data_IF_158115688579
#
_entry.id   IF_158115688579
#
_cell.length_a   1.000
_cell.length_b   1.000
_cell.length_c   1.000
_cell.angle_alpha   90.00
_cell.angle_beta   90.00
_cell.angle_gamma   90.00
#
_symmetry.space_group_name_H-M   'P 1'
#
loop_
_entity.id
_entity.type
_entity.pdbx_description
1 polymer ?
#
# COMPACT_ATOMS: atom_id res chain seq x y z
N UNK A 1 -12.85 -10.28 -10.49
CA UNK A 1 -11.81 -10.00 -11.41
C UNK A 1 -12.34 -10.42 -12.41
N UNK A 2 -13.06 -11.56 -13.55
CA UNK A 2 -13.77 -11.75 -14.44
C UNK A 2 -13.77 -10.93 -15.42
N UNK A 3 -14.81 -9.38 -14.90
CA UNK A 3 -15.48 -8.48 -15.10
C UNK A 3 -15.03 -7.01 -15.11
N UNK A 4 -13.46 -6.95 -14.55
CA UNK A 4 -12.67 -5.98 -14.26
C UNK A 4 -11.96 -5.63 -15.33
N UNK A 5 -12.22 -4.73 -16.58
CA UNK A 5 -11.63 -4.83 -17.82
C UNK A 5 -9.79 -3.99 -17.41
N UNK A 6 -9.86 -3.56 -16.09
CA UNK A 6 -8.27 -2.57 -16.30
C UNK A 6 -7.69 -2.61 -14.61
N UNK A 7 -6.73 -2.95 -14.48
CA UNK A 7 -5.78 -2.49 -13.14
C UNK A 7 -5.16 -1.73 -13.12
N UNK A 8 -4.50 -0.89 -11.97
CA UNK A 8 -3.65 -0.28 -12.28
C UNK A 8 -2.59 -0.51 -11.34
N UNK A 9 -1.34 -1.14 -11.56
CA UNK A 9 -0.47 -1.28 -10.68
C UNK A 9 0.17 0.03 -9.95
N UNK A 10 0.21 0.03 -8.44
CA UNK A 10 0.74 1.51 -8.49
C UNK A 10 2.25 1.11 -7.05
N UNK A 11 2.89 1.75 -6.73
CA UNK A 11 4.07 1.74 -5.60
C UNK A 11 3.83 3.49 -4.95
N UNK A 12 3.97 3.85 -3.76
CA UNK A 12 4.15 4.94 -3.27
C UNK A 12 4.65 5.06 -2.05
N UNK A 13 5.06 6.02 -1.91
CA UNK A 13 5.70 5.87 -0.58
C UNK A 13 5.83 7.73 0.12
N UNK A 14 6.65 7.71 1.77
CA UNK A 14 6.54 9.22 1.94
C UNK A 14 7.42 9.68 1.66
N UNK A 15 8.89 9.32 0.97
CA UNK A 15 9.79 9.83 0.86
C UNK A 15 11.42 9.23 1.57
N UNK A 16 12.30 9.32 1.34
CA UNK A 16 13.89 8.94 1.76
C UNK A 16 13.85 9.54 2.65
N UNK A 17 13.67 11.49 2.02
CA UNK A 17 14.19 12.50 3.04
C UNK A 17 13.17 12.39 4.47
N UNK A 18 12.73 11.83 4.94
CA UNK A 18 11.83 11.24 6.23
C UNK A 18 12.82 10.41 7.01
N UNK A 19 13.79 9.74 6.16
CA UNK A 19 14.13 8.49 7.22
C UNK A 19 15.77 9.09 7.22
N UNK A 20 16.12 10.24 7.04
CA UNK A 20 16.81 11.24 7.10
C UNK A 20 17.01 12.39 7.93
N UNK A 21 16.05 12.59 9.01
CA UNK A 21 15.65 13.41 9.84
C UNK A 21 16.33 13.21 10.94
N UNK A 22 17.30 13.70 11.57
CA UNK A 22 18.24 13.78 12.93
C UNK A 22 17.57 13.37 14.06
N UNK A 23 17.79 12.39 14.45
CA UNK A 23 16.76 12.11 16.24
C UNK A 23 17.74 11.66 17.10
N UNK A 24 17.50 11.90 17.93
CA UNK A 24 18.17 11.25 19.37
C UNK A 24 17.86 10.22 19.67
N UNK A 25 18.48 8.91 19.40
CA UNK A 25 18.59 7.63 19.68
C UNK A 25 17.68 7.62 20.90
N UNK A 26 17.45 8.59 22.36
CA UNK A 26 17.23 8.10 23.44
C UNK A 26 15.54 8.98 23.55
N UNK A 27 15.28 9.90 22.88
CA UNK A 27 14.00 10.07 22.14
C UNK A 27 12.62 9.04 21.12
N UNK A 28 12.43 8.52 22.29
CA UNK A 28 11.55 7.44 21.80
C UNK A 28 10.53 8.14 21.45
N UNK A 29 10.18 9.37 21.69
CA UNK A 29 8.69 10.09 21.43
C UNK A 29 8.80 11.35 19.79
N UNK A 30 10.12 11.09 19.43
CA UNK A 30 10.19 12.22 18.56
C UNK A 30 10.08 10.97 17.43
N UNK A 31 10.65 9.49 17.91
CA UNK A 31 10.98 9.20 17.04
C UNK A 31 9.29 8.30 16.69
N UNK A 32 8.10 8.08 17.76
CA UNK A 32 7.12 7.77 17.32
C UNK A 32 6.35 8.96 16.31
N UNK A 33 6.59 10.04 16.68
CA UNK A 33 6.02 11.02 15.89
C UNK A 33 6.42 11.39 14.39
N UNK A 34 7.85 11.19 14.21
CA UNK A 34 8.34 10.89 12.72
C UNK A 34 7.58 9.90 11.88
N UNK A 35 7.59 8.39 12.97
CA UNK A 35 6.63 7.73 12.12
C UNK A 35 5.22 7.71 11.89
N UNK A 36 4.58 9.04 12.69
CA UNK A 36 3.37 8.89 12.11
C UNK A 36 3.32 10.06 11.35
N UNK A 37 4.18 11.10 11.32
CA UNK A 37 4.48 11.81 10.18
C UNK A 37 4.64 11.36 8.76
N UNK A 38 5.67 10.17 8.97
CA UNK A 38 6.06 9.53 7.50
C UNK A 38 4.57 8.61 7.06
N UNK A 39 3.46 8.20 8.11
CA UNK A 39 2.12 7.62 7.72
C UNK A 39 1.53 8.50 6.89
N UNK A 40 1.24 9.63 7.57
CA UNK A 40 0.63 10.84 7.11
C UNK A 40 0.99 11.15 5.57
N UNK A 41 2.39 11.27 5.43
CA UNK A 41 2.92 11.52 4.03
C UNK A 41 2.57 10.45 3.53
N UNK A 42 2.49 8.89 3.42
CA UNK A 42 1.96 7.81 2.51
C UNK A 42 0.66 8.09 2.33
N UNK A 43 -0.20 8.42 3.13
CA UNK A 43 -1.66 8.53 3.25
C UNK A 43 -2.02 9.66 2.20
N UNK A 44 -1.09 10.82 2.33
CA UNK A 44 -1.49 11.69 0.98
C UNK A 44 -1.25 11.48 -0.18
N UNK A 45 0.21 10.88 -0.57
CA UNK A 45 0.19 10.41 -1.66
C UNK A 45 -0.81 9.56 -2.09
N UNK A 46 -0.88 8.45 -1.20
CA UNK A 46 -1.71 7.56 -1.76
C UNK A 46 -3.49 8.21 -2.38
N UNK A 47 -3.81 9.59 -1.62
CA UNK A 47 -4.96 10.21 -1.67
C UNK A 47 -4.67 10.58 -3.03
N UNK A 48 -3.46 11.33 -3.35
CA UNK A 48 -3.35 11.95 -4.63
C UNK A 48 -3.37 10.87 -5.79
N UNK A 49 -2.22 9.47 -5.59
CA UNK A 49 -2.64 8.65 -6.50
C UNK A 49 -3.92 8.24 -6.65
N UNK A 50 -4.74 8.36 -6.27
CA UNK A 50 -6.33 7.34 -6.29
C UNK A 50 -7.02 8.86 -6.91
N UNK A 51 -6.88 10.01 -6.60
CA UNK A 51 -7.70 11.18 -7.13
C UNK A 51 -7.21 11.04 -8.53
N UNK A 52 -6.19 11.07 -8.72
CA UNK A 52 -5.30 11.23 -10.29
C UNK A 52 -6.27 10.14 -11.60
N UNK A 53 -5.91 8.77 -10.43
CA UNK A 53 -6.72 7.89 -11.45
C UNK A 53 -8.22 8.01 -11.57
N UNK A 54 -8.83 7.92 -10.89
CA UNK A 54 -10.35 8.90 -11.02
C UNK A 54 -10.41 9.66 -11.64
N UNK A 55 -10.22 11.32 -11.62
CA UNK A 55 -10.39 12.02 -12.61
C UNK A 55 -9.78 12.02 -14.13
N UNK A 56 -8.40 11.16 -14.59
CA UNK A 56 -7.95 10.87 -15.56
C UNK A 56 -9.08 9.69 -16.28
N UNK A 57 -9.54 8.28 -15.62
CA UNK A 57 -10.41 7.81 -16.33
C UNK A 57 -11.71 7.79 -15.89
N UNK A 58 -12.11 8.70 -15.16
CA UNK A 58 -13.86 8.63 -15.25
C UNK A 58 -13.97 7.79 -14.06
N UNK A 59 -13.43 7.63 -12.87
CA UNK A 59 -13.96 6.21 -12.42
C UNK A 59 -13.87 6.83 -11.33
N UNK A 60 -15.65 6.78 -10.72
CA UNK A 60 -16.39 6.97 -9.54
C UNK A 60 -15.55 6.61 -8.35
N UNK A 61 -15.34 5.69 -8.62
CA UNK A 61 -14.41 4.16 -7.03
C UNK A 61 -13.72 3.25 -7.93
N UNK A 62 -12.29 3.52 -6.35
CA UNK A 62 -11.23 2.48 -6.82
C UNK A 62 -11.46 2.00 -5.33
N UNK A 63 -11.33 0.40 -5.62
CA UNK A 63 -10.72 -0.44 -3.98
C UNK A 63 -9.47 -0.71 -4.85
N UNK A 64 -8.37 -1.01 -3.56
CA UNK A 64 -6.95 -1.23 -3.48
C UNK A 64 -7.48 -3.04 -3.42
N UNK A 65 -6.32 -3.76 -3.57
CA UNK A 65 -5.26 -5.16 -3.36
C UNK A 65 -4.01 -4.69 -3.35
N UNK A 66 -3.57 -5.69 -1.96
CA UNK A 66 -2.12 -5.40 -1.78
C UNK A 66 -1.79 -7.01 -1.61
N UNK A 67 -0.70 -7.17 -2.41
CA UNK A 67 0.74 -8.42 -1.68
C UNK A 67 0.67 -7.97 -0.20
N UNK A 68 0.56 -9.79 0.85
CA UNK A 68 0.96 -9.54 1.95
C UNK A 68 -0.49 -9.01 2.65
N UNK A 69 -1.57 -8.73 2.23
CA UNK A 69 -2.70 -8.09 2.80
C UNK A 69 -3.93 -9.49 2.58
N UNK A 70 -4.57 -9.41 3.84
CA UNK A 70 -5.47 -10.40 3.63
C UNK A 70 -4.97 -11.84 4.32
N UNK A 71 -5.88 -12.75 3.68
CA UNK A 71 -5.14 -14.64 3.88
C UNK A 71 -3.72 -14.49 2.96
N UNK A 72 -3.09 -15.54 3.77
CA UNK A 72 -1.44 -15.21 2.93
C UNK A 72 -1.99 -15.87 1.73
N UNK A 73 -2.66 -16.69 1.53
CA UNK A 73 -3.03 -17.54 0.49
C UNK A 73 -3.78 -17.03 -0.81
N UNK A 74 -4.22 -15.67 -0.28
CA UNK A 74 -4.91 -14.60 -1.38
C UNK A 74 -4.23 -14.12 -2.12
N UNK A 75 -3.09 -13.32 -1.32
CA UNK A 75 -2.12 -12.30 -2.31
C UNK A 75 -0.96 -12.76 -1.51
N UNK A 76 0.49 -13.74 -1.34
CA UNK A 76 1.30 -13.66 -0.72
C UNK A 76 2.27 -12.15 -1.28
N UNK A 77 3.30 -11.84 0.04
CA UNK A 77 4.08 -10.66 -0.43
C UNK A 77 5.12 -10.94 -1.45
N UNK A 78 5.49 -12.26 -1.47
CA UNK A 78 6.33 -12.56 -2.40
C UNK A 78 6.02 -12.04 -4.31
N UNK A 79 4.62 -11.84 -4.41
CA UNK A 79 3.98 -11.36 -5.33
C UNK A 79 3.88 -9.57 -5.46
N UNK A 80 5.30 -8.85 -4.75
CA UNK A 80 5.60 -7.60 -4.68
C UNK A 80 6.24 -7.74 -5.87
N UNK A 81 7.32 -9.11 -5.99
CA UNK A 81 8.36 -8.53 -6.75
C UNK A 81 8.16 -8.52 -8.19
N UNK A 82 6.69 -9.84 -8.93
CA UNK A 82 5.96 -9.21 -10.06
C UNK A 82 5.42 -8.21 -10.08
N UNK A 83 4.93 -7.87 -9.38
CA UNK A 83 4.31 -6.11 -9.07
C UNK A 83 5.02 -5.18 -9.39
N UNK A 84 6.70 -5.18 -8.78
CA UNK A 84 7.41 -4.09 -8.76
C UNK A 84 7.84 -4.43 -10.54
N UNK A 85 8.31 -5.35 -11.34
CA UNK A 85 8.68 -5.83 -12.43
C UNK A 85 7.88 -5.46 -13.57
N UNK A 86 6.39 -4.72 -12.99
CA UNK A 86 5.92 -3.54 -14.19
C UNK A 86 5.85 -2.67 -14.38
N UNK A 87 6.70 -2.04 -13.17
CA UNK A 87 7.97 -0.46 -13.70
C UNK A 87 9.01 -0.75 -13.47
N UNK A 88 9.62 0.17 -14.36
CA UNK A 88 10.85 0.02 -14.72
C UNK A 88 11.70 0.65 -13.14
N UNK A 89 12.67 1.53 -13.36
CA UNK A 89 13.73 1.66 -12.48
C UNK A 89 13.08 2.11 -10.91
N UNK A 90 12.06 1.49 -9.89
CA UNK A 90 11.38 2.54 -8.84
C UNK A 90 12.60 2.85 -7.76
N UNK A 91 13.53 2.56 -8.01
CA UNK A 91 14.55 3.47 -6.85
C UNK A 91 15.14 4.69 -7.01
N UNK A 92 15.35 4.77 -8.72
CA UNK A 92 15.73 6.22 -8.82
C UNK A 92 14.69 7.32 -9.69
N UNK A 93 13.32 6.13 -9.36
CA UNK A 93 12.30 7.28 -10.04
C UNK A 93 11.33 7.79 -8.29
N UNK A 94 11.03 6.83 -7.60
CA UNK A 94 10.66 7.36 -6.50
C UNK A 94 11.19 6.86 -4.83
N UNK A 95 12.98 6.58 -5.30
CA UNK A 95 13.26 6.25 -4.10
C UNK A 95 13.35 5.24 -3.38
N UNK A 96 12.33 4.45 -3.98
CA UNK A 96 11.61 2.61 -3.31
C UNK A 96 12.51 1.78 -3.63
N UNK A 97 13.27 0.77 -2.59
CA UNK A 97 13.79 -0.78 -3.14
C UNK A 97 12.81 -1.44 -2.17
N UNK A 98 12.76 -2.66 -2.94
CA UNK A 98 12.35 -3.96 -2.61
C UNK A 98 13.61 -5.00 -2.40
N UNK A 99 13.38 -5.39 -0.90
CA UNK A 99 14.36 -6.37 -0.20
C UNK A 99 14.16 -7.46 -0.76
N UNK A 100 14.81 -8.62 -0.56
CA UNK A 100 15.12 -9.95 -0.98
C UNK A 100 13.64 -10.59 0.04
N UNK A 101 13.71 -9.83 0.86
CA UNK A 101 12.90 -10.74 2.04
C UNK A 101 11.08 -9.75 1.90
N UNK A 102 11.12 -9.01 0.42
CA UNK A 102 9.55 -8.62 0.35
C UNK A 102 9.23 -7.20 0.76
N UNK A 103 10.65 -6.84 1.35
CA UNK A 103 10.35 -5.81 2.38
C UNK A 103 9.93 -4.34 1.45
N UNK A 104 9.54 -3.11 1.75
CA UNK A 104 10.10 -2.07 1.07
C UNK A 104 11.10 -1.36 2.33
N UNK A 105 11.74 -0.46 0.95
CA UNK A 105 12.28 0.84 2.00
C UNK A 105 12.09 2.03 1.08
N UNK A 106 12.03 3.05 1.47
CA UNK A 106 11.53 3.43 3.15
C UNK A 106 10.62 2.38 3.76
N UNK A 107 10.14 2.44 4.83
CA UNK A 107 9.31 1.56 5.64
C UNK A 107 8.08 1.57 5.10
N UNK A 108 8.06 3.05 5.32
CA UNK A 108 6.14 3.81 5.35
C UNK A 108 6.28 3.73 3.86
N UNK A 109 5.91 2.23 2.63
CA UNK A 109 5.63 2.50 1.94
C UNK A 109 4.55 1.58 0.84
N UNK A 110 3.99 1.10 0.15
CA UNK A 110 3.44 0.25 -0.11
C UNK A 110 3.08 -0.23 -1.52
N UNK A 111 2.44 -1.15 -1.79
CA UNK A 111 2.74 -1.85 -3.40
C UNK A 111 0.97 -2.77 -3.79
N UNK A 112 0.53 -2.08 -4.96
CA UNK A 112 -0.63 -2.59 -4.97
C UNK A 112 -1.38 -2.46 -6.68
N UNK A 113 -2.48 -2.91 -6.18
CA UNK A 113 -3.36 -2.98 -7.50
C UNK A 113 -4.79 -2.31 -7.34
N UNK A 114 -4.74 -0.88 -7.94
CA UNK A 114 -6.66 -0.39 -8.18
C UNK A 114 -7.39 -1.04 -9.05
N UNK A 115 -8.49 -0.86 -8.94
CA UNK A 115 -9.55 -1.65 -9.93
C UNK A 115 -10.34 -0.68 -9.90
N UNK A 116 -11.39 -0.45 -10.75
CA UNK A 116 -12.72 -0.35 -10.12
C UNK A 116 -13.54 -0.67 -10.02
N UNK A 117 -14.57 -0.31 -9.27
CA UNK A 117 -15.70 -1.48 -8.50
C UNK A 117 -16.43 -0.32 -7.96
N UNK A 118 -17.59 -1.32 -8.26
CA UNK A 118 -19.28 -0.46 -7.58
C UNK A 118 -19.67 -1.10 -5.92
N UNK A 119 -18.86 -1.45 -5.93
CA UNK A 119 -18.76 -2.39 -4.11
C UNK A 119 -17.27 -1.92 -4.12
N UNK A 120 -16.99 -1.49 -1.98
CA UNK A 120 -15.78 -1.22 -1.58
C UNK A 120 -15.43 -2.47 -1.55
N UNK A 121 -14.63 -3.42 -2.21
CA UNK A 121 -13.76 -4.25 -1.85
C UNK A 121 -12.80 -3.89 -0.75
N UNK A 122 -12.52 -4.59 0.28
CA UNK A 122 -11.72 -4.16 1.07
C UNK A 122 -11.11 -5.83 1.72
N UNK A 123 -9.65 -6.63 2.03
CA UNK A 123 -9.10 -6.90 2.13
C UNK A 123 -9.10 -7.96 3.46
N UNK A 124 -9.43 -7.18 4.29
CA UNK A 124 -9.97 -7.28 6.12
C UNK A 124 -11.35 -8.19 5.52
N UNK A 125 -11.85 -8.14 4.70
CA UNK A 125 -13.46 -9.09 4.77
C UNK A 125 -12.84 -10.78 4.53
N UNK A 126 -11.70 -10.81 4.28
CA UNK A 126 -11.55 -12.54 4.30
C UNK A 126 -10.35 -12.93 4.71
N UNK A 127 -9.94 -11.87 5.71
CA UNK A 127 -8.70 -11.84 6.89
C UNK A 127 -9.16 -12.42 8.27
N UNK A 128 -8.97 -13.76 8.50
CA UNK A 128 -9.50 -14.62 9.82
C UNK A 128 -8.90 -13.48 10.95
N UNK A 129 -7.87 -12.93 10.38
CA UNK A 129 -6.77 -12.56 11.79
C UNK A 129 -7.40 -12.20 12.75
N UNK A 130 -7.79 -11.99 14.06
CA UNK A 130 -8.82 -11.27 15.03
C UNK A 130 -8.18 -9.91 15.59
N UNK A 131 -6.98 -10.14 15.77
CA UNK A 131 -6.46 -9.17 16.51
C UNK A 131 -5.41 -8.56 15.52
N UNK A 132 -5.74 -7.21 14.70
CA UNK A 132 -5.36 -6.47 13.44
C UNK A 132 -5.82 -5.27 13.49
N UNK A 133 -4.38 -4.41 14.11
CA UNK A 133 -4.75 -3.14 14.79
C UNK A 133 -5.07 -2.01 13.59
N UNK A 134 -4.71 -2.71 12.34
CA UNK A 134 -5.37 -1.96 10.94
C UNK A 134 -6.04 -2.62 10.22
N UNK A 135 -7.26 -2.91 10.78
CA UNK A 135 -8.68 -3.75 10.10
C UNK A 135 -9.53 -2.68 9.84
N UNK A 136 -9.92 -2.35 9.11
CA UNK A 136 -10.88 -1.55 8.39
C UNK A 136 -11.91 -1.96 8.31
N UNK A 137 -12.66 -3.62 8.12
CA UNK A 137 -13.72 -3.83 8.36
C UNK A 137 -13.75 -5.20 8.73
N UNK A 138 -14.80 -5.51 9.31
CA UNK A 138 -15.05 -6.84 9.77
C UNK A 138 -14.52 -8.47 9.02
N UNK A 139 -14.42 -9.28 9.73
CA UNK A 139 -14.47 -10.22 8.85
C UNK A 139 -15.37 -10.85 8.63
N UNK A 140 -16.02 -11.47 7.19
CA UNK A 140 -17.21 -12.01 6.43
C UNK A 140 -17.14 -13.13 5.70
N UNK A 141 -16.99 -14.65 6.12
CA UNK A 141 -17.08 -15.55 5.32
C UNK A 141 -18.46 -14.71 4.25
N UNK A 142 -18.32 -15.28 2.90
CA UNK A 142 -19.25 -15.41 2.04
C UNK A 142 -19.53 -16.82 2.20
N UNK A 143 -20.46 -17.53 2.51
CA UNK A 143 -20.57 -19.33 2.30
C UNK A 143 -21.07 -18.55 0.73
#
# INVERSE_FOLDING_TARGET
>A
LREVERVFPYIATCGNELDHIPLSQDDLLAHYWLDTIKQMALTAALKYVRSLLCRKFGINKLSTMNPGSGERELWPIEEQQPLFSLFSDVETLIGVKLTESCLMIPNKSVSGLFFPTETTFESCRLCSRINCDHRRVPYTITT
#
